data_IF_879203900813
#
_entry.id   IF_879203900813
#
_cell.length_a   1.000
_cell.length_b   1.000
_cell.length_c   1.000
_cell.angle_alpha   90.00
_cell.angle_beta   90.00
_cell.angle_gamma   90.00
#
_symmetry.space_group_name_H-M   'P 1'
#
loop_
_entity.id
_entity.type
_entity.pdbx_description
1 polymer ?
#
# COMPACT_ATOMS: atom_id res chain seq x y z
N UNK A 1 -18.90 -10.78 3.29
CA UNK A 1 -17.42 -11.71 2.90
C UNK A 1 -16.27 -12.06 3.70
N UNK A 2 -16.60 -13.35 4.55
CA UNK A 2 -15.01 -13.80 4.94
C UNK A 2 -14.09 -13.53 3.75
N UNK A 3 -12.82 -12.90 4.22
CA UNK A 3 -11.93 -13.23 3.47
C UNK A 3 -10.91 -14.04 4.22
N UNK A 4 -11.21 -15.63 4.41
CA UNK A 4 -10.80 -16.12 5.11
C UNK A 4 -10.04 -16.92 3.93
N UNK A 5 -10.64 -16.75 2.20
CA UNK A 5 -10.33 -17.46 1.39
C UNK A 5 -9.49 -16.96 0.46
N UNK A 6 -8.78 -15.98 1.04
CA UNK A 6 -7.62 -14.85 0.10
C UNK A 6 -6.32 -15.44 0.84
N UNK A 7 -5.54 -15.75 -0.66
CA UNK A 7 -4.09 -15.63 -0.54
C UNK A 7 -3.48 -14.11 0.63
N UNK A 8 -2.73 -15.36 1.86
CA UNK A 8 -1.59 -14.07 2.60
C UNK A 8 -1.25 -14.07 1.85
N UNK A 9 -1.08 -12.27 2.60
CA UNK A 9 -0.18 -11.17 1.37
C UNK A 9 0.30 -11.02 2.82
N UNK A 10 0.63 -10.81 3.88
CA UNK A 10 1.42 -10.14 5.11
C UNK A 10 2.28 -11.57 6.50
N UNK A 11 3.39 -11.44 6.37
CA UNK A 11 3.42 -12.31 7.21
C UNK A 11 3.86 -11.76 8.46
N UNK A 12 3.75 -12.05 9.66
CA UNK A 12 4.32 -11.80 10.92
C UNK A 12 4.47 -12.98 11.84
N UNK A 13 6.30 -12.70 11.99
CA UNK A 13 7.01 -13.50 12.87
C UNK A 13 6.84 -12.70 14.55
N UNK A 14 7.27 -13.90 15.53
CA UNK A 14 6.76 -13.62 16.72
C UNK A 14 8.01 -13.70 17.74
N UNK A 15 8.58 -13.31 18.48
CA UNK A 15 9.57 -13.78 19.27
C UNK A 15 9.91 -15.31 19.88
N UNK A 16 8.96 -15.79 20.17
CA UNK A 16 8.91 -17.17 20.55
C UNK A 16 9.37 -18.21 19.30
N UNK A 17 9.16 -17.54 17.93
CA UNK A 17 9.48 -18.35 16.76
C UNK A 17 8.55 -18.72 15.87
N UNK A 18 7.14 -18.75 16.40
CA UNK A 18 5.82 -18.91 15.73
C UNK A 18 5.38 -17.69 14.63
N UNK A 19 5.32 -18.27 14.07
CA UNK A 19 4.77 -17.41 12.21
C UNK A 19 3.14 -17.04 11.83
N UNK A 20 2.65 -16.34 11.85
CA UNK A 20 1.32 -15.80 11.01
C UNK A 20 0.84 -15.08 9.53
N UNK A 21 0.09 -15.91 8.84
CA UNK A 21 0.52 -15.79 7.45
C UNK A 21 -1.22 -14.93 7.72
N UNK A 22 -1.77 -13.46 7.28
CA UNK A 22 -3.14 -12.86 7.10
C UNK A 22 -2.70 -11.84 5.80
N UNK A 23 -4.05 -11.88 5.66
CA UNK A 23 -4.41 -11.13 4.55
C UNK A 23 -5.09 -9.68 4.77
N UNK A 24 -3.83 -8.98 4.59
CA UNK A 24 -4.45 -7.38 5.09
C UNK A 24 -4.75 -6.70 3.58
N UNK A 25 -5.91 -6.08 3.80
CA UNK A 25 -6.72 -5.62 2.67
C UNK A 25 -5.92 -3.91 2.79
N UNK A 26 -6.79 -3.13 1.68
CA UNK A 26 -6.49 -1.44 1.84
C UNK A 26 -7.85 -0.93 3.43
N UNK A 27 -8.71 -2.10 3.63
CA UNK A 27 -9.36 -1.20 4.98
C UNK A 27 -8.46 -1.50 6.01
N UNK A 28 -7.71 -2.63 6.18
CA UNK A 28 -6.73 -2.26 7.37
C UNK A 28 -6.02 -1.21 7.24
N UNK A 29 -5.39 -1.03 6.38
CA UNK A 29 -4.36 0.08 6.20
C UNK A 29 -5.19 1.70 6.46
N UNK A 30 -6.62 1.87 5.66
CA UNK A 30 -7.49 2.56 6.30
C UNK A 30 -7.40 2.85 7.84
N UNK A 31 -7.62 2.15 8.18
CA UNK A 31 -7.63 1.96 9.59
C UNK A 31 -6.61 2.12 10.50
N UNK A 32 -5.02 1.73 10.27
CA UNK A 32 -4.50 2.34 10.44
C UNK A 32 -4.03 3.59 10.34
N UNK A 33 -3.70 3.83 9.33
CA UNK A 33 -3.94 5.62 8.97
C UNK A 33 -4.65 6.67 9.84
N UNK A 34 -6.32 6.17 9.97
CA UNK A 34 -7.06 7.06 10.68
C UNK A 34 -6.79 7.02 12.14
N UNK A 35 -6.21 5.46 12.60
CA UNK A 35 -5.68 5.02 14.10
C UNK A 35 -4.26 6.19 14.30
N UNK A 36 -3.30 6.26 13.67
CA UNK A 36 -2.55 7.10 13.43
C UNK A 36 -2.15 8.76 13.49
N UNK A 37 -3.67 9.08 12.99
CA UNK A 37 -3.74 10.58 12.88
C UNK A 37 -4.39 10.59 14.11
N UNK A 38 -5.70 9.45 14.60
CA UNK A 38 -5.67 9.98 16.08
C UNK A 38 -4.88 9.76 17.07
N UNK A 39 -4.05 9.45 16.68
CA UNK A 39 -3.10 9.27 18.01
C UNK A 39 -1.34 10.21 17.97
N UNK A 40 -1.17 10.92 16.51
CA UNK A 40 -0.50 11.56 16.77
C UNK A 40 0.74 10.92 15.97
N UNK A 41 0.67 10.10 15.40
CA UNK A 41 1.93 9.20 14.97
C UNK A 41 2.72 10.10 13.60
N UNK A 42 2.02 10.86 13.20
CA UNK A 42 2.98 11.98 12.36
C UNK A 42 2.56 11.52 10.65
N UNK A 43 3.09 11.79 9.80
CA UNK A 43 2.58 11.03 8.41
C UNK A 43 2.84 9.75 7.64
N UNK A 44 2.29 9.32 6.77
CA UNK A 44 2.79 7.83 6.31
C UNK A 44 3.95 7.63 6.06
N UNK A 45 4.86 8.33 5.86
CA UNK A 45 6.34 8.46 5.36
C UNK A 45 7.30 8.43 7.36
N UNK A 46 6.66 9.26 7.99
CA UNK A 46 7.11 9.41 9.30
C UNK A 46 6.96 7.86 9.96
N UNK A 47 6.08 6.63 9.70
CA UNK A 47 5.15 5.92 10.48
C UNK A 47 5.18 4.69 9.64
N UNK A 48 5.72 4.48 8.58
CA UNK A 48 5.83 3.47 7.85
C UNK A 48 5.74 2.02 8.62
N UNK A 49 6.65 2.07 9.81
CA UNK A 49 6.95 0.68 10.63
C UNK A 49 5.47 0.32 11.44
N UNK A 50 5.34 1.48 12.34
CA UNK A 50 3.47 2.09 12.63
C UNK A 50 2.67 1.57 12.34
N UNK A 51 2.58 2.11 10.74
CA UNK A 51 1.05 1.91 10.16
C UNK A 51 0.92 0.18 9.59
N UNK A 52 1.94 -0.39 9.37
CA UNK A 52 2.01 -1.85 8.45
C UNK A 52 1.73 -2.58 9.92
N UNK A 53 2.34 -2.09 10.81
CA UNK A 53 2.22 -3.40 12.26
C UNK A 53 0.40 -3.38 12.58
N UNK A 54 0.45 -1.62 12.62
CA UNK A 54 -1.10 -1.97 13.19
C UNK A 54 -2.45 -2.32 12.15
N UNK A 55 -2.27 -2.74 11.05
CA UNK A 55 -2.61 -3.08 9.78
C UNK A 55 -2.62 -4.44 9.44
N UNK A 56 -1.65 -5.25 10.08
CA UNK A 56 -1.43 -6.53 10.68
C UNK A 56 -2.10 -7.05 11.39
N UNK A 57 -2.18 -6.28 12.88
CA UNK A 57 -3.10 -5.91 14.30
C UNK A 57 -4.40 -6.14 14.16
N UNK A 58 -4.85 -5.18 13.28
CA UNK A 58 -6.16 -4.77 13.00
C UNK A 58 -6.59 -6.56 12.54
N UNK A 59 -5.62 -6.59 11.52
CA UNK A 59 -6.37 -8.54 10.91
C UNK A 59 -6.34 -9.08 11.95
N UNK A 60 -5.25 -9.32 12.78
CA UNK A 60 -5.57 -10.25 13.80
C UNK A 60 -6.58 -10.25 14.80
N UNK A 61 -6.64 -9.19 14.99
CA UNK A 61 -7.90 -8.68 15.89
C UNK A 61 -9.41 -9.12 15.18
N UNK A 62 -9.73 -8.60 13.93
CA UNK A 62 -10.45 -9.26 13.14
C UNK A 62 -10.43 -10.89 13.19
N UNK A 63 -9.97 -11.47 12.88
CA UNK A 63 -9.89 -13.45 12.62
C UNK A 63 -9.82 -13.63 14.30
N UNK A 64 -9.60 -13.34 15.20
CA UNK A 64 -8.99 -13.93 16.25
C UNK A 64 -7.84 -14.26 16.93
N UNK A 65 -6.93 -13.73 15.99
CA UNK A 65 -5.84 -14.27 16.57
C UNK A 65 -5.18 -13.97 17.17
N UNK A 66 -5.42 -12.34 17.73
CA UNK A 66 -5.16 -11.46 19.07
C UNK A 66 -6.31 -11.28 20.05
N UNK A 67 -6.13 -11.38 21.16
CA UNK A 67 -7.41 -10.64 21.99
C UNK A 67 -6.65 -9.73 22.51
N UNK A 68 -5.31 -9.27 22.81
CA UNK A 68 -4.15 -8.42 23.69
C UNK A 68 -4.43 -6.61 23.03
N UNK A 69 -4.04 -5.58 23.55
CA UNK A 69 -4.05 -4.06 22.82
C UNK A 69 -2.44 -4.16 22.05
N UNK A 70 -2.63 -3.27 20.86
CA UNK A 70 -1.73 -2.95 20.23
C UNK A 70 -0.32 -2.92 20.65
N UNK A 71 0.03 -2.02 21.82
CA UNK A 71 1.32 -2.29 22.30
C UNK A 71 1.92 -3.63 22.90
N UNK A 72 1.07 -4.38 23.04
CA UNK A 72 1.40 -5.69 24.00
C UNK A 72 1.22 -6.89 22.89
N UNK A 73 0.39 -6.57 21.66
CA UNK A 73 0.82 -7.40 20.49
C UNK A 73 2.27 -7.29 19.90
N UNK A 74 2.24 -5.44 19.70
CA UNK A 74 3.58 -4.83 18.83
C UNK A 74 4.78 -5.48 19.99
N UNK A 75 5.03 -5.61 21.36
CA UNK A 75 6.58 -6.21 22.15
C UNK A 75 6.18 -7.58 21.57
N UNK A 76 5.38 -8.71 21.35
CA UNK A 76 5.48 -9.85 21.07
C UNK A 76 5.85 -10.03 19.29
N UNK A 77 6.11 -9.19 18.78
CA UNK A 77 6.22 -9.05 17.12
C UNK A 77 7.69 -8.96 16.92
N UNK A 78 8.43 -9.41 16.07
CA UNK A 78 9.81 -9.26 15.86
C UNK A 78 10.47 -8.83 14.16
N UNK A 79 8.91 -9.24 13.17
CA UNK A 79 8.74 -8.95 11.92
C UNK A 79 7.03 -8.83 11.66
N UNK A 80 6.96 -7.41 10.57
CA UNK A 80 5.88 -7.85 9.70
C UNK A 80 6.24 -7.52 7.78
N UNK A 81 5.92 -8.51 7.57
CA UNK A 81 6.51 -8.49 6.15
C UNK A 81 5.37 -8.33 5.25
N UNK A 82 5.57 -7.69 4.41
CA UNK A 82 4.47 -7.62 3.05
C UNK A 82 4.99 -8.68 1.60
N UNK A 83 4.29 -9.53 1.89
CA UNK A 83 5.15 -10.72 0.68
C UNK A 83 4.93 -10.28 -0.36
N UNK A 84 3.93 -9.49 -0.74
CA UNK A 84 4.07 -9.20 -2.33
C UNK A 84 4.71 -8.42 -3.24
N UNK A 85 5.75 -7.97 -1.93
CA UNK A 85 7.02 -6.65 -2.10
C UNK A 85 7.86 -7.81 -2.17
N UNK A 86 8.27 -8.70 -2.09
CA UNK A 86 9.43 -10.07 -1.39
C UNK A 86 10.34 -9.48 -2.55
N UNK A 87 11.58 -9.40 -2.67
CA UNK A 87 12.07 -9.06 -4.11
C UNK A 87 12.26 -10.27 -4.66
N UNK A 88 11.78 -11.13 -4.13
CA UNK A 88 12.34 -12.67 -4.61
C UNK A 88 11.58 -13.03 -6.16
N UNK A 89 10.11 -12.66 -6.50
CA UNK A 89 9.13 -12.37 -7.31
C UNK A 89 9.49 -11.79 -8.63
N UNK A 90 10.82 -11.26 -9.01
CA UNK A 90 11.51 -10.41 -10.22
C UNK A 90 12.15 -11.53 -11.08
N UNK A 91 12.49 -12.66 -11.09
CA UNK A 91 12.97 -13.58 -12.19
C UNK A 91 12.62 -14.63 -12.36
N UNK A 92 11.22 -14.58 -13.22
CA UNK A 92 10.75 -15.30 -14.44
C UNK A 92 9.70 -14.85 -15.58
N UNK A 93 10.02 -13.75 -16.04
CA UNK A 93 8.98 -13.64 -16.82
C UNK A 93 9.95 -12.65 -17.93
N UNK A 94 11.37 -12.62 -18.68
CA UNK A 94 11.93 -12.41 -19.32
C UNK A 94 12.34 -13.18 -20.93
N UNK A 95 10.64 -13.50 -21.37
CA UNK A 95 10.96 -14.58 -22.31
C UNK A 95 10.35 -13.62 -23.83
N UNK A 96 11.07 -13.17 -24.28
CA UNK A 96 11.09 -12.33 -25.40
C UNK A 96 10.14 -12.74 -26.45
N UNK A 97 9.61 -11.17 -26.81
CA UNK A 97 8.84 -10.75 -27.82
C UNK A 97 9.56 -9.82 -28.87
N UNK A 98 10.73 -10.46 -29.49
CA UNK A 98 11.25 -9.70 -30.52
C UNK A 98 9.97 -10.03 -31.50
N UNK A 99 8.97 -8.79 -32.27
CA UNK A 99 8.83 -9.09 -33.24
C UNK A 99 8.39 -7.55 -33.83
N UNK A 100 7.75 -7.49 -35.19
CA UNK A 100 7.72 -6.12 -35.59
C UNK A 100 6.87 -5.16 -35.47
N UNK A 101 6.52 -3.93 -35.00
CA UNK A 101 5.46 -3.35 -35.03
C UNK A 101 4.80 -3.01 -35.69
N UNK A 102 3.18 -3.41 -36.43
CA UNK A 102 2.43 -2.70 -37.22
C UNK A 102 2.35 -1.48 -36.23
N UNK A 103 2.44 -0.62 -37.24
CA UNK A 103 1.79 0.85 -36.87
C UNK A 103 0.17 1.01 -37.40
N UNK A 104 -1.22 1.20 -36.53
CA UNK A 104 -2.25 1.56 -37.06
C UNK A 104 -2.75 2.75 -36.26
N UNK A 105 -2.75 3.80 -37.22
CA UNK A 105 -3.65 5.06 -37.02
C UNK A 105 -4.90 4.23 -36.65
N UNK A 106 -5.65 5.15 -35.50
CA UNK A 106 -7.12 4.88 -35.10
C UNK A 106 -7.71 5.41 -34.02
N UNK A 107 -8.44 6.52 -33.70
CA UNK A 107 -9.21 6.54 -32.58
C UNK A 107 -8.37 6.92 -31.21
N UNK A 108 -8.17 8.17 -30.60
CA UNK A 108 -8.00 8.64 -29.27
C UNK A 108 -9.19 8.93 -29.10
N UNK A 109 -10.14 8.16 -28.57
CA UNK A 109 -11.14 8.47 -27.71
C UNK A 109 -10.55 8.84 -25.59
N UNK A 110 -10.82 10.38 -25.67
CA UNK A 110 -11.07 10.66 -24.50
C UNK A 110 -10.20 10.45 -23.45
N UNK A 111 -8.96 10.71 -23.25
CA UNK A 111 -7.86 11.17 -21.69
C UNK A 111 -8.44 12.44 -21.68
N UNK A 112 -8.62 12.91 -20.37
CA UNK A 112 -9.06 14.00 -19.86
C UNK A 112 -7.73 14.88 -19.08
N UNK A 113 -7.67 15.78 -20.14
CA UNK A 113 -6.66 16.75 -20.12
C UNK A 113 -6.13 17.44 -18.93
N UNK A 114 -5.33 17.08 -17.98
CA UNK A 114 -4.69 18.15 -16.96
C UNK A 114 -3.57 18.91 -17.78
N UNK A 115 -3.90 19.58 -18.18
CA UNK A 115 -3.45 20.61 -18.64
C UNK A 115 -2.32 21.40 -17.61
N UNK A 116 -0.80 20.82 -17.95
CA UNK A 116 0.33 21.93 -17.47
C UNK A 116 0.77 22.34 -18.91
N UNK A 117 0.87 24.03 -18.51
CA UNK A 117 1.42 24.54 -19.45
C UNK A 117 1.45 26.37 -18.83
N UNK A 118 2.49 26.55 -18.12
CA UNK A 118 3.04 27.91 -18.18
C UNK A 118 3.60 28.18 -19.48
N UNK A 119 3.02 29.36 -19.92
CA UNK A 119 4.44 30.43 -21.35
C UNK A 119 3.47 31.80 -21.11
N UNK A 120 4.03 32.96 -20.69
CA UNK A 120 4.31 33.82 -21.48
C UNK A 120 3.35 34.40 -21.51
N UNK A 121 3.63 36.30 -21.68
CA UNK A 121 2.66 37.27 -22.05
C UNK A 121 2.71 38.59 -21.30
N UNK A 122 3.58 39.47 -21.19
CA UNK A 122 3.09 40.73 -20.18
C UNK A 122 2.57 41.61 -21.20
N UNK A 123 1.61 42.39 -21.12
CA UNK A 123 1.26 44.23 -21.52
C UNK A 123 -0.16 44.25 -20.61
N UNK A 124 0.14 45.35 -19.75
CA UNK A 124 0.26 46.27 -19.76
C UNK A 124 -0.86 47.11 -18.80
N UNK A 125 -0.60 48.05 -17.52
CA UNK A 125 -1.19 49.26 -17.46
C UNK A 125 -2.60 49.84 -17.73
N UNK A 126 -3.70 49.98 -16.22
CA UNK A 126 -4.05 51.45 -15.90
C UNK A 126 -5.52 51.39 -16.08
N UNK A 127 -6.22 51.51 -15.63
CA UNK A 127 -7.25 52.77 -14.92
C UNK A 127 -8.73 52.38 -16.16
N UNK A 128 -9.94 52.95 -15.34
CA UNK A 128 -10.26 53.42 -14.25
C UNK A 128 -11.97 52.61 -13.55
#
# INVERSE_FOLDING_TARGET
MNNETKTPNTRITYLDGHTDEVCVTMWQRCQAETHAKAKGWGSALDAVVKLNAYAAYVRCRQIGATSVPFEQWADTVVSVVDMNNDPTDTEEQAETMNGPVPVSSGDMADAPGFSTGATGGTAAASVN
#
